data_IF_232367208805
#
_entry.id   IF_232367208805
#
_cell.length_a   1.000
_cell.length_b   1.000
_cell.length_c   1.000
_cell.angle_alpha   90.00
_cell.angle_beta   90.00
_cell.angle_gamma   90.00
#
_symmetry.space_group_name_H-M   'P 1'
#
loop_
_entity.id
_entity.type
_entity.pdbx_description
1 polymer ?
#
# COMPACT_ATOMS: atom_id res chain seq x y z
N UNK A 1 -57.34 52.98 18.75
CA UNK A 1 -56.52 53.58 17.70
C UNK A 1 -55.10 52.85 17.52
N UNK A 2 -54.35 52.82 16.78
CA UNK A 2 -52.91 52.31 16.35
C UNK A 2 -52.00 52.07 17.73
N UNK A 3 -51.07 51.31 17.90
CA UNK A 3 -50.36 50.42 16.61
C UNK A 3 -49.66 49.01 17.76
N UNK A 4 -49.47 48.09 17.04
CA UNK A 4 -48.67 47.44 16.21
C UNK A 4 -47.03 47.06 16.53
N UNK A 5 -46.68 45.82 16.39
CA UNK A 5 -45.50 45.15 16.61
C UNK A 5 -45.05 43.95 16.26
N UNK A 6 -45.16 43.52 14.94
CA UNK A 6 -44.34 42.64 14.29
C UNK A 6 -43.86 41.13 14.86
N UNK A 7 -43.91 40.07 14.34
CA UNK A 7 -43.24 39.04 14.30
C UNK A 7 -41.80 38.94 14.03
N UNK A 8 -40.72 38.06 14.73
CA UNK A 8 -40.04 37.25 13.86
C UNK A 8 -40.21 35.92 14.04
N UNK A 9 -40.07 35.40 12.71
CA UNK A 9 -39.79 33.83 12.30
C UNK A 9 -38.49 33.26 12.98
N UNK A 10 -38.97 31.84 13.40
CA UNK A 10 -37.79 31.20 13.74
C UNK A 10 -37.76 30.31 12.51
N UNK A 11 -36.43 30.79 11.74
CA UNK A 11 -36.22 30.10 10.91
C UNK A 11 -35.55 28.60 11.17
N UNK A 12 -35.48 27.28 11.52
CA UNK A 12 -34.73 26.33 11.85
C UNK A 12 -34.14 26.08 10.74
N UNK A 13 -32.52 26.57 10.62
CA UNK A 13 -31.50 25.97 10.28
C UNK A 13 -31.58 24.25 10.35
N UNK A 14 -31.90 23.33 9.54
CA UNK A 14 -31.95 22.16 9.57
C UNK A 14 -30.13 21.79 9.13
N UNK A 15 -28.78 21.76 10.03
CA UNK A 15 -27.75 21.25 9.96
C UNK A 15 -27.34 19.96 9.09
N UNK A 16 -27.40 19.62 7.79
CA UNK A 16 -27.72 18.64 7.01
C UNK A 16 -25.75 18.12 7.34
N UNK A 17 -25.26 17.60 8.42
CA UNK A 17 -24.38 17.35 8.48
C UNK A 17 -23.76 16.43 7.45
N UNK A 18 -23.28 16.62 6.56
CA UNK A 18 -22.72 15.90 5.57
C UNK A 18 -21.23 15.05 5.94
N UNK A 19 -21.34 14.33 7.19
CA UNK A 19 -20.36 13.64 7.46
C UNK A 19 -19.64 12.65 6.26
N UNK A 20 -18.76 13.63 5.34
CA UNK A 20 -17.89 13.42 4.38
C UNK A 20 -16.94 11.67 5.19
N UNK A 21 -17.17 10.97 5.58
CA UNK A 21 -16.53 9.67 5.37
C UNK A 21 -15.98 9.67 4.10
N UNK A 22 -14.36 10.00 3.67
CA UNK A 22 -13.92 9.59 2.53
C UNK A 22 -12.62 8.62 3.27
N UNK A 23 -12.86 7.59 3.50
CA UNK A 23 -11.97 6.47 3.28
C UNK A 23 -11.28 6.50 1.96
N UNK A 24 -9.78 6.61 2.18
CA UNK A 24 -9.13 6.48 1.02
C UNK A 24 -9.00 4.95 0.63
N UNK A 25 -9.07 5.29 -0.54
CA UNK A 25 -8.95 3.82 -1.56
C UNK A 25 -7.99 3.46 -1.68
N UNK A 26 -8.01 2.40 -0.36
CA UNK A 26 -6.59 1.12 -0.70
C UNK A 26 -7.22 0.52 -1.94
N UNK A 27 -6.07 0.34 -2.75
CA UNK A 27 -6.22 -0.32 -4.05
C UNK A 27 -6.87 -1.96 -3.70
N UNK A 28 -8.61 -1.82 -4.13
CA UNK A 28 -9.26 -2.89 -3.04
C UNK A 28 -8.98 -4.19 -4.64
N UNK A 29 -9.00 -4.99 -3.96
CA UNK A 29 -9.13 -6.48 -5.10
C UNK A 29 -9.96 -6.56 -5.70
N UNK A 30 -9.90 -6.39 -7.03
CA UNK A 30 -10.82 -6.37 -8.47
C UNK A 30 -12.06 -7.01 -8.21
N UNK A 31 -12.98 -6.62 -9.21
CA UNK A 31 -14.54 -6.69 -9.21
C UNK A 31 -14.62 -8.28 -9.57
N UNK A 32 -16.10 -9.03 -9.13
CA UNK A 32 -15.99 -10.10 -9.07
C UNK A 32 -16.16 -11.34 -7.85
N UNK A 33 -16.47 -12.07 -7.59
CA UNK A 33 -15.91 -13.41 -6.81
C UNK A 33 -15.25 -14.27 -7.41
N UNK A 34 -14.09 -14.50 -7.03
CA UNK A 34 -13.28 -15.53 -7.03
C UNK A 34 -12.38 -16.31 -5.85
N UNK A 35 -11.17 -17.37 -6.51
CA UNK A 35 -10.67 -17.44 -5.27
C UNK A 35 -9.05 -17.36 -5.94
N UNK A 36 -8.12 -17.31 -4.67
CA UNK A 36 -6.16 -17.59 -4.73
C UNK A 36 -6.09 -18.49 -3.91
N UNK A 37 -5.30 -19.39 -4.30
CA UNK A 37 -4.36 -20.13 -3.84
C UNK A 37 -3.97 -19.34 -2.42
N UNK A 38 -4.20 -19.94 -1.59
CA UNK A 38 -3.73 -19.08 0.27
C UNK A 38 -1.92 -19.92 0.56
N UNK A 39 -1.44 -18.48 0.67
CA UNK A 39 -0.14 -18.33 1.14
C UNK A 39 -0.14 -18.72 2.40
N UNK A 40 1.06 -19.16 3.18
CA UNK A 40 1.30 -19.44 4.38
C UNK A 40 1.17 -18.42 5.42
N UNK A 41 1.29 -17.13 4.65
CA UNK A 41 1.10 -16.00 5.39
C UNK A 41 -0.59 -15.44 5.77
N UNK A 42 -1.17 -16.63 5.10
CA UNK A 42 -2.80 -16.15 5.25
C UNK A 42 -3.50 -15.27 4.21
N UNK A 43 -4.91 -14.92 4.76
CA UNK A 43 -6.07 -14.77 3.09
C UNK A 43 -6.00 -13.41 3.52
N UNK A 44 -6.34 -12.56 2.77
CA UNK A 44 -6.71 -10.90 2.40
C UNK A 44 -7.55 -10.77 3.37
N UNK A 45 -7.60 -9.97 3.85
CA UNK A 45 -8.63 -9.05 5.08
C UNK A 45 -10.28 -9.36 4.68
N UNK A 46 -11.42 -10.28 5.12
CA UNK A 46 -12.20 -10.17 4.85
C UNK A 46 -12.80 -11.07 4.00
N UNK A 47 -11.57 -12.38 3.21
CA UNK A 47 -11.84 -13.24 2.68
C UNK A 47 -12.24 -14.68 3.07
N UNK A 48 -13.13 -15.62 2.65
CA UNK A 48 -13.39 -16.96 3.14
C UNK A 48 -12.24 -17.71 3.00
N UNK A 49 -11.70 -18.41 3.92
CA UNK A 49 -11.11 -19.92 3.72
C UNK A 49 -11.74 -21.00 3.61
N UNK A 50 -11.38 -22.45 3.25
CA UNK A 50 -11.58 -23.53 2.45
C UNK A 50 -10.42 -24.30 2.35
N UNK A 51 -10.50 -25.52 2.02
CA UNK A 51 -9.12 -26.63 2.03
C UNK A 51 -9.62 -27.76 1.28
N UNK A 52 -8.95 -28.31 0.80
CA UNK A 52 -9.21 -29.31 -0.02
C UNK A 52 -7.78 -30.50 0.30
N UNK A 53 -8.18 -31.74 0.98
CA UNK A 53 -7.19 -32.64 1.50
C UNK A 53 -7.56 -33.57 0.16
N UNK A 54 -6.01 -34.28 -0.03
CA UNK A 54 -6.30 -35.48 -1.21
C UNK A 54 -5.40 -36.66 -0.48
N UNK A 55 -6.24 -37.71 -0.37
CA UNK A 55 -6.11 -38.95 -0.19
C UNK A 55 -5.09 -39.46 -1.84
N UNK A 56 -3.69 -39.31 -2.20
CA UNK A 56 -2.80 -39.63 -3.66
C UNK A 56 -2.56 -41.22 -3.71
N UNK A 57 -1.84 -41.77 -4.48
CA UNK A 57 -1.66 -42.89 -4.18
C UNK A 57 -0.74 -43.54 -3.28
N UNK A 58 -1.18 -44.67 -2.49
CA UNK A 58 -0.56 -45.53 -1.40
C UNK A 58 0.57 -46.40 -2.22
N UNK A 59 0.30 -46.91 -3.52
CA UNK A 59 1.28 -47.94 -3.90
C UNK A 59 1.98 -47.00 -5.02
N UNK A 60 3.00 -46.40 -4.43
CA UNK A 60 3.77 -46.18 -5.08
C UNK A 60 4.24 -44.43 -5.80
N UNK A 61 3.84 -43.91 -4.09
CA UNK A 61 3.82 -42.38 -4.25
C UNK A 61 4.96 -41.44 -5.33
N UNK A 62 4.68 -40.94 -5.87
CA UNK A 62 5.49 -39.46 -6.63
C UNK A 62 4.80 -38.15 -6.21
N UNK A 63 4.46 -37.98 -5.24
CA UNK A 63 4.12 -36.05 -4.72
C UNK A 63 5.83 -35.45 -5.02
N UNK A 64 5.63 -34.72 -5.57
CA UNK A 64 6.65 -33.56 -5.54
C UNK A 64 6.31 -32.05 -5.33
N UNK A 65 7.05 -31.36 -5.13
CA UNK A 65 6.91 -29.81 -4.73
C UNK A 65 8.47 -29.07 -4.90
N UNK A 66 8.39 -27.88 -5.49
CA UNK A 66 9.33 -27.12 -4.91
C UNK A 66 9.86 -26.33 -3.93
N UNK A 67 11.14 -26.37 -3.46
CA UNK A 67 11.84 -25.89 -2.07
C UNK A 67 12.46 -24.26 -2.79
N UNK A 68 11.72 -23.30 -2.45
CA UNK A 68 10.78 -23.00 -0.93
C UNK A 68 9.18 -23.28 -1.92
N UNK A 69 8.18 -23.60 -1.24
CA UNK A 69 6.47 -23.68 -1.54
C UNK A 69 5.85 -23.22 -0.24
N UNK A 70 5.76 -21.66 -0.58
CA UNK A 70 5.02 -20.73 0.68
C UNK A 70 3.82 -20.95 -0.02
N UNK A 71 3.22 -21.78 -0.16
CA UNK A 71 1.80 -22.47 -0.43
C UNK A 71 1.06 -23.27 0.96
N UNK A 72 -0.35 -22.73 1.74
CA UNK A 72 -0.79 -23.02 2.63
C UNK A 72 -1.17 -24.75 2.94
N UNK A 73 -0.72 -25.45 3.77
CA UNK A 73 -1.07 -27.23 3.43
C UNK A 73 -0.13 -27.59 4.41
N UNK A 74 -0.48 -29.18 3.77
CA UNK A 74 0.57 -30.14 4.29
C UNK A 74 1.03 -31.17 3.48
N UNK A 75 2.07 -31.71 3.26
CA UNK A 75 2.70 -31.95 1.34
C UNK A 75 3.34 -33.47 2.68
N UNK A 76 2.79 -34.81 1.81
CA UNK A 76 3.18 -35.74 1.83
C UNK A 76 3.64 -36.37 0.51
N UNK A 77 4.16 -37.90 0.73
CA UNK A 77 4.65 -38.94 -0.53
C UNK A 77 3.51 -39.14 -0.80
N UNK A 78 2.47 -39.49 -0.20
CA UNK A 78 1.25 -39.72 -0.59
C UNK A 78 -0.14 -39.34 -0.02
N UNK A 79 -0.04 -38.06 0.15
CA UNK A 79 -1.10 -37.17 0.97
C UNK A 79 -0.69 -35.85 0.56
N UNK A 80 -1.83 -35.08 0.38
CA UNK A 80 -1.89 -33.35 0.63
C UNK A 80 -2.47 -32.97 1.12
N UNK A 81 -2.46 -31.53 1.02
CA UNK A 81 -3.63 -30.55 1.43
C UNK A 81 -3.25 -29.29 1.02
N UNK A 82 -3.99 -28.42 0.24
CA UNK A 82 -3.77 -27.31 -0.15
C UNK A 82 -5.37 -26.16 0.31
N UNK A 83 -5.33 -25.06 0.86
CA UNK A 83 -6.19 -24.33 1.16
C UNK A 83 -6.35 -22.93 -0.07
N UNK A 84 -7.48 -22.84 0.50
CA UNK A 84 -8.29 -21.65 -0.93
C UNK A 84 -8.02 -19.95 0.30
N UNK A 85 -8.17 -19.01 -0.54
CA UNK A 85 -8.59 -17.93 -0.33
C UNK A 85 -9.68 -17.39 -0.91
N UNK A 86 -10.74 -17.25 -0.59
CA UNK A 86 -12.01 -17.00 -1.29
C UNK A 86 -12.95 -15.76 -1.29
N UNK A 87 -13.20 -14.67 -2.23
CA UNK A 87 -13.65 -13.60 -2.13
C UNK A 87 -15.43 -13.80 -2.72
N UNK A 88 -15.99 -13.95 -2.03
CA UNK A 88 -17.48 -14.52 -2.39
C UNK A 88 -18.35 -13.41 -2.43
N UNK A 89 -17.93 -11.70 -2.04
CA UNK A 89 -18.59 -11.07 -2.24
C UNK A 89 -17.99 -9.97 -3.17
N UNK A 90 -18.78 -9.60 -4.40
CA UNK A 90 -18.09 -8.16 -5.70
C UNK A 90 -18.81 -6.90 -4.93
N UNK A 91 -17.70 -6.33 -4.90
CA UNK A 91 -17.95 -4.60 -4.84
C UNK A 91 -18.52 -4.38 -5.92
N UNK A 92 -19.34 -3.36 -5.45
CA UNK A 92 -19.93 -2.52 -6.66
C UNK A 92 -19.17 -1.14 -7.35
N UNK A 93 -18.28 -1.21 -6.63
CA UNK A 93 -17.08 -0.12 -7.07
C UNK A 93 -15.88 -0.10 -7.36
N UNK A 94 -15.66 -1.66 -7.07
CA UNK A 94 -13.77 -1.68 -7.31
C UNK A 94 -13.35 -1.76 -8.86
N UNK A 95 -12.05 -1.44 -9.25
CA UNK A 95 -11.34 -1.73 -10.49
C UNK A 95 -11.99 -3.67 -11.03
N UNK A 96 -11.93 -3.25 -12.40
CA UNK A 96 -11.30 -4.34 -13.18
C UNK A 96 -9.97 -4.98 -13.08
N UNK A 97 -9.80 -6.63 -13.16
CA UNK A 97 -9.07 -6.96 -13.20
C UNK A 97 -7.90 -6.23 -14.29
N UNK A 98 -6.90 -5.93 -13.81
CA UNK A 98 -5.70 -5.63 -15.62
C UNK A 98 -5.62 -7.19 -16.22
N UNK A 99 -5.21 -6.64 -17.54
CA UNK A 99 -4.49 -7.44 -18.50
C UNK A 99 -3.16 -8.28 -18.26
N UNK A 100 -3.59 -9.64 -18.65
CA UNK A 100 -1.84 -10.11 -18.66
C UNK A 100 -2.72 -11.45 -18.63
N UNK A 101 -1.04 -12.55 -17.81
CA UNK A 101 -1.19 -13.78 -18.15
C UNK A 101 -1.10 -14.70 -17.36
N UNK A 102 -2.34 -15.16 -16.55
CA UNK A 102 -2.43 -15.48 -15.05
C UNK A 102 -3.66 -16.01 -14.97
N UNK A 103 -3.91 -17.20 -13.99
CA UNK A 103 -5.25 -18.13 -13.63
C UNK A 103 -5.91 -17.36 -12.06
N UNK A 104 -6.91 -17.87 -12.13
CA UNK A 104 -7.39 -17.80 -10.64
C UNK A 104 -8.48 -18.52 -10.49
N UNK A 105 -8.96 -19.28 -9.24
CA UNK A 105 -10.16 -19.91 -8.75
C UNK A 105 -11.60 -19.37 -9.25
N UNK A 106 -12.03 -19.88 -10.03
CA UNK A 106 -13.71 -19.34 -10.70
C UNK A 106 -14.49 -19.60 -8.89
N UNK A 107 -15.62 -18.26 -9.14
CA UNK A 107 -16.30 -18.96 -8.25
C UNK A 107 -17.57 -17.95 -8.65
N UNK A 108 -18.82 -18.60 -8.97
CA UNK A 108 -19.87 -17.83 -9.71
C UNK A 108 -19.05 -17.85 -11.30
N UNK A 109 -19.64 -16.24 -11.79
CA UNK A 109 -19.08 -16.25 -13.53
C UNK A 109 -17.59 -15.70 -13.03
N UNK A 110 -17.00 -15.78 -13.97
CA UNK A 110 -15.43 -15.60 -14.39
C UNK A 110 -15.53 -14.00 -14.49
N UNK A 111 -14.35 -13.11 -13.93
CA UNK A 111 -14.22 -11.64 -14.06
C UNK A 111 -14.27 -11.42 -15.32
N UNK A 112 -14.70 -10.30 -15.97
CA UNK A 112 -14.16 -9.66 -17.23
C UNK A 112 -13.15 -10.07 -17.90
N UNK A 113 -12.85 -10.54 -18.82
CA UNK A 113 -11.33 -10.51 -19.66
C UNK A 113 -10.76 -12.00 -19.44
N UNK A 114 -11.58 -12.80 -18.16
CA UNK A 114 -11.34 -13.93 -18.27
C UNK A 114 -12.03 -14.82 -18.85
N UNK A 115 -11.03 -15.89 -19.18
CA UNK A 115 -12.10 -17.54 -19.87
C UNK A 115 -11.92 -18.75 -18.73
N UNK A 116 -13.49 -19.19 -18.84
CA UNK A 116 -13.23 -20.23 -17.79
C UNK A 116 -12.83 -21.46 -18.56
N UNK A 117 -12.57 -22.36 -17.30
CA UNK A 117 -11.99 -23.43 -18.03
C UNK A 117 -11.47 -24.54 -16.46
N UNK A 118 -11.56 -26.04 -16.81
CA UNK A 118 -11.21 -26.90 -15.74
C UNK A 118 -10.03 -27.78 -15.53
N UNK A 119 -9.51 -28.47 -14.40
CA UNK A 119 -8.95 -29.65 -14.76
C UNK A 119 -10.03 -30.77 -13.75
N UNK A 120 -10.04 -31.87 -14.53
CA UNK A 120 -10.45 -33.00 -13.28
C UNK A 120 -9.26 -33.92 -12.99
N UNK A 121 -9.71 -34.56 -12.02
CA UNK A 121 -8.46 -35.67 -11.70
C UNK A 121 -9.13 -36.99 -11.39
N UNK A 122 -8.66 -37.79 -11.60
CA UNK A 122 -9.15 -39.03 -10.80
C UNK A 122 -8.53 -39.48 -8.96
N UNK A 123 -9.04 -39.26 -8.37
CA UNK A 123 -8.07 -39.37 -7.19
C UNK A 123 -8.36 -40.88 -6.65
N UNK A 124 -7.67 -41.16 -5.91
CA UNK A 124 -6.96 -42.97 -6.11
C UNK A 124 -8.36 -43.29 -5.54
N UNK A 125 -8.83 -44.67 -6.23
CA UNK A 125 -9.93 -45.69 -5.91
C UNK A 125 -10.17 -46.91 -4.93
N UNK A 126 -8.63 -46.76 -4.00
CA UNK A 126 -9.03 -47.56 -2.61
C UNK A 126 -8.86 -46.79 -1.65
N UNK A 127 -9.68 -47.16 -0.41
CA UNK A 127 -9.49 -46.53 0.96
C UNK A 127 -9.63 -45.10 1.07
N UNK A 128 -9.89 -44.46 0.15
CA UNK A 128 -9.61 -42.97 0.14
C UNK A 128 -10.70 -42.22 0.98
N UNK A 129 -9.52 -41.27 1.20
CA UNK A 129 -9.77 -40.43 2.65
C UNK A 129 -9.81 -38.60 1.98
N UNK A 130 -10.09 -38.83 1.07
CA UNK A 130 -10.61 -36.97 0.82
C UNK A 130 -11.30 -36.20 1.68
N UNK A 131 -10.88 -35.24 1.71
CA UNK A 131 -11.59 -34.32 3.29
C UNK A 131 -11.63 -32.76 2.05
N UNK A 132 -12.93 -32.31 2.60
CA UNK A 132 -13.01 -30.72 2.07
C UNK A 132 -13.52 -29.95 3.31
N UNK A 133 -12.98 -28.99 3.46
CA UNK A 133 -14.05 -27.79 4.08
C UNK A 133 -13.58 -26.41 3.62
N UNK A 134 -14.62 -25.59 4.40
CA UNK A 134 -14.90 -23.74 4.18
C UNK A 134 -14.94 -23.90 2.88
N UNK A 135 -14.80 -22.55 2.74
CA UNK A 135 -15.64 -22.14 0.86
C UNK A 135 -14.20 -22.19 0.22
N UNK A 136 -14.76 -23.23 -0.69
CA UNK A 136 -14.12 -23.38 -1.98
C UNK A 136 -14.04 -22.70 -3.41
N UNK A 137 -13.38 -22.99 -4.34
CA UNK A 137 -13.34 -22.67 -5.81
C UNK A 137 -15.10 -23.24 -6.36
N UNK A 138 -15.34 -23.20 -7.26
CA UNK A 138 -16.41 -24.13 -8.06
C UNK A 138 -15.76 -25.60 -8.95
N UNK A 139 -16.18 -26.41 -8.18
CA UNK A 139 -15.78 -27.87 -8.59
C UNK A 139 -16.59 -28.67 -8.55
N UNK A 140 -15.85 -30.19 -8.50
CA UNK A 140 -16.84 -31.48 -7.52
C UNK A 140 -15.60 -32.01 -6.76
N UNK A 141 -16.09 -32.35 -5.53
CA UNK A 141 -15.19 -32.51 -4.40
C UNK A 141 -15.30 -33.70 -3.49
N UNK A 142 -15.54 -34.67 -4.59
CA UNK A 142 -16.05 -35.89 -4.13
C UNK A 142 -15.61 -37.13 -3.80
N UNK A 143 -15.46 -38.50 -4.43
CA UNK A 143 -14.43 -39.03 -5.02
C UNK A 143 -13.38 -38.70 -5.68
N UNK A 144 -13.49 -38.47 -6.38
CA UNK A 144 -12.96 -37.59 -7.77
C UNK A 144 -12.73 -35.68 -7.18
N UNK A 145 -11.73 -35.36 -7.94
CA UNK A 145 -11.77 -33.52 -8.28
C UNK A 145 -11.64 -33.11 -9.53
N UNK A 146 -12.66 -31.55 -9.59
CA UNK A 146 -12.97 -31.44 -10.44
C UNK A 146 -12.69 -29.77 -10.05
N UNK A 147 -11.51 -29.04 -10.07
CA UNK A 147 -11.58 -27.41 -10.17
C UNK A 147 -11.75 -26.86 -11.49
N UNK A 148 -12.73 -25.51 -11.16
CA UNK A 148 -12.72 -24.70 -12.21
C UNK A 148 -11.85 -23.08 -12.17
N UNK A 149 -11.29 -22.94 -13.15
CA UNK A 149 -10.26 -22.10 -13.41
C UNK A 149 -10.97 -20.68 -14.06
N UNK A 150 -10.75 -20.01 -13.88
CA UNK A 150 -10.57 -18.27 -14.93
C UNK A 150 -9.80 -18.09 -14.87
N UNK A 151 -8.96 -17.95 -16.10
CA UNK A 151 -7.84 -17.74 -16.74
C UNK A 151 -7.84 -16.85 -17.95
N UNK A 152 -7.02 -15.68 -17.89
CA UNK A 152 -6.50 -14.87 -19.30
C UNK A 152 -5.44 -14.57 -19.83
N UNK A 153 -4.97 -14.42 -21.00
CA UNK A 153 -3.61 -14.38 -21.49
C UNK A 153 -3.72 -13.37 -22.32
N UNK A 154 -4.45 -12.39 -22.46
CA UNK A 154 -4.70 -10.78 -23.16
C UNK A 154 -3.58 -10.02 -22.91
N UNK A 155 -2.50 -9.78 -22.52
CA UNK A 155 -1.06 -9.79 -21.93
C UNK A 155 0.20 -10.26 -21.70
N UNK A 156 1.28 -9.53 -21.87
CA UNK A 156 2.39 -10.35 -21.46
C UNK A 156 2.58 -10.30 -20.35
N UNK A 157 3.27 -11.44 -19.46
CA UNK A 157 3.48 -11.58 -18.46
C UNK A 157 4.78 -10.76 -17.73
N UNK A 158 5.54 -10.07 -18.65
CA UNK A 158 6.62 -9.10 -18.03
C UNK A 158 6.01 -7.43 -17.95
N UNK A 159 5.02 -7.20 -18.64
CA UNK A 159 4.49 -6.02 -18.12
C UNK A 159 3.66 -6.11 -16.79
N UNK A 160 4.23 -5.14 -15.73
CA UNK A 160 3.91 -5.24 -14.55
C UNK A 160 2.48 -4.54 -14.38
N UNK A 161 1.28 -5.41 -13.89
CA UNK A 161 0.22 -5.58 -13.22
C UNK A 161 0.02 -4.66 -12.27
N UNK A 162 -1.10 -4.03 -11.29
CA UNK A 162 -1.32 -3.26 -10.36
C UNK A 162 -2.27 -3.77 -10.07
N UNK A 163 -1.99 -4.64 -8.74
CA UNK A 163 -3.13 -5.27 -7.43
C UNK A 163 -2.54 -4.87 -6.06
N UNK A 164 -3.72 -5.07 -5.54
CA UNK A 164 -3.58 -4.99 -3.88
C UNK A 164 -2.43 -5.65 -3.17
N UNK A 165 -1.06 -4.59 -3.01
CA UNK A 165 0.22 -5.42 -2.83
C UNK A 165 0.44 -5.15 -0.34
N UNK A 166 -0.68 -4.62 0.03
CA UNK A 166 -0.67 -5.19 1.82
C UNK A 166 -0.28 -6.35 1.82
N UNK A 167 -1.16 -7.60 1.21
CA UNK A 167 -0.91 -8.58 1.94
C UNK A 167 -0.02 -9.61 0.50
N UNK A 168 0.69 -10.50 1.18
CA UNK A 168 1.41 -11.73 0.19
C UNK A 168 0.29 -12.23 -0.32
N UNK A 169 0.69 -12.98 -1.69
CA UNK A 169 -0.52 -13.35 -2.39
C UNK A 169 0.15 -14.34 -3.62
N UNK A 170 -0.78 -15.36 -3.90
CA UNK A 170 -0.74 -16.07 -4.71
C UNK A 170 -1.63 -16.26 -6.28
N UNK A 171 -0.68 -15.98 -7.36
CA UNK A 171 -1.80 -16.44 -8.55
C UNK A 171 -1.73 -18.35 -9.12
N UNK A 172 -2.24 -18.34 -9.83
CA UNK A 172 -1.85 -19.63 -10.41
C UNK A 172 -1.48 -19.16 -12.14
N UNK A 173 -0.14 -19.76 -12.49
CA UNK A 173 0.18 -19.11 -13.80
C UNK A 173 0.10 -19.88 -14.85
N UNK A 174 -0.08 -18.88 -15.87
CA UNK A 174 -0.94 -19.39 -17.56
C UNK A 174 -0.16 -20.29 -18.19
N UNK A 175 1.13 -19.65 -18.08
CA UNK A 175 2.33 -20.03 -18.85
C UNK A 175 3.25 -20.56 -17.91
N UNK A 176 4.64 -20.73 -18.68
CA UNK A 176 6.16 -20.82 -17.53
C UNK A 176 6.81 -19.74 -16.95
N UNK A 177 5.85 -18.57 -17.36
CA UNK A 177 6.46 -17.58 -16.88
C UNK A 177 5.22 -17.02 -16.04
N UNK A 178 5.51 -16.28 -14.50
CA UNK A 178 5.13 -15.95 -13.68
C UNK A 178 4.47 -14.20 -14.16
N UNK A 179 3.13 -13.54 -13.95
CA UNK A 179 2.44 -12.40 -14.34
C UNK A 179 3.53 -11.34 -13.14
N UNK A 180 4.38 -10.52 -14.15
CA UNK A 180 4.89 -9.29 -13.19
C UNK A 180 3.83 -8.32 -12.48
N UNK A 181 3.76 -8.05 -11.08
CA UNK A 181 3.16 -7.20 -10.79
C UNK A 181 4.07 -5.57 -9.35
N UNK A 182 3.75 -4.97 -10.14
CA UNK A 182 4.22 -3.83 -9.40
C UNK A 182 4.45 -3.38 -8.43
N UNK A 183 5.80 -3.33 -7.46
CA UNK A 183 5.91 -3.27 -6.24
C UNK A 183 6.15 -4.67 -6.03
N UNK A 184 6.12 -5.22 -6.05
CA UNK A 184 6.21 -7.28 -5.46
C UNK A 184 7.00 -7.70 -5.73
N UNK A 185 8.34 -8.34 -5.43
CA UNK A 185 8.66 -9.71 -5.87
C UNK A 185 7.89 -10.75 -5.96
N UNK A 186 8.41 -12.19 -6.89
CA UNK A 186 7.74 -12.60 -7.22
C UNK A 186 8.69 -14.15 -7.85
N UNK A 187 8.04 -15.40 -6.84
CA UNK A 187 8.78 -16.70 -6.34
C UNK A 187 8.03 -17.19 -7.44
N UNK A 188 8.57 -18.00 -8.79
CA UNK A 188 7.66 -19.20 -9.13
C UNK A 188 7.97 -20.42 -8.63
N UNK A 189 6.70 -21.24 -7.74
CA UNK A 189 6.81 -22.28 -6.96
C UNK A 189 6.10 -23.50 -7.71
N UNK A 190 6.09 -24.81 -7.59
CA UNK A 190 4.99 -25.74 -8.49
C UNK A 190 4.96 -26.71 -7.06
N UNK A 191 3.83 -27.57 -7.18
CA UNK A 191 3.23 -28.98 -6.76
C UNK A 191 3.27 -29.88 -7.95
N UNK A 192 3.28 -30.61 -7.60
CA UNK A 192 2.35 -31.98 -8.57
C UNK A 192 2.43 -33.29 -7.52
N UNK A 193 1.18 -34.37 -8.13
CA UNK A 193 0.68 -34.92 -7.25
C UNK A 193 0.40 -35.98 -8.33
N UNK A 194 0.82 -37.17 -7.78
CA UNK A 194 0.40 -38.81 -7.90
C UNK A 194 -1.04 -38.93 -7.96
N UNK A 195 -1.84 -39.21 -8.86
CA UNK A 195 -3.35 -39.59 -9.29
C UNK A 195 -3.43 -41.28 -9.72
N UNK A 196 -4.85 -41.59 -10.12
CA UNK A 196 -4.69 -43.29 -10.33
C UNK A 196 -4.06 -43.48 -11.46
N UNK A 197 -3.71 -44.27 -11.73
CA UNK A 197 -2.64 -45.04 -12.69
C UNK A 197 -3.61 -46.03 -13.65
N UNK A 198 -4.45 -46.57 -12.76
CA UNK A 198 -5.33 -47.35 -13.85
C UNK A 198 -6.54 -46.97 -13.91
N UNK A 199 -7.30 -47.06 -15.25
CA UNK A 199 -8.97 -46.38 -15.10
C UNK A 199 -8.94 -45.21 -15.46
N UNK A 200 -7.74 -44.21 -15.41
CA UNK A 200 -7.70 -42.91 -15.23
C UNK A 200 -8.76 -42.28 -15.97
N UNK A 201 -9.41 -41.27 -15.17
CA UNK A 201 -10.74 -40.33 -15.79
C UNK A 201 -10.23 -39.19 -16.08
N UNK A 202 -9.07 -38.92 -15.66
CA UNK A 202 -8.57 -37.43 -15.87
C UNK A 202 -8.76 -36.44 -17.09
N UNK A 203 -8.73 -35.36 -17.31
CA UNK A 203 -9.24 -34.35 -18.59
C UNK A 203 -9.03 -33.19 -17.95
N UNK A 204 -8.68 -32.15 -19.09
CA UNK A 204 -8.75 -30.72 -18.87
C UNK A 204 -8.97 -30.35 -19.79
N UNK A 205 -9.00 -28.87 -20.20
CA UNK A 205 -10.09 -28.20 -20.95
C UNK A 205 -9.13 -27.39 -21.69
N UNK A 206 -8.83 -26.71 -23.02
CA UNK A 206 -7.59 -25.94 -23.16
C UNK A 206 -7.39 -24.39 -22.23
N UNK A 207 -8.81 -24.12 -21.22
CA UNK A 207 -8.19 -23.23 -20.07
C UNK A 207 -8.10 -23.25 -19.10
N UNK A 208 -6.58 -23.70 -18.92
CA UNK A 208 -6.00 -24.25 -17.60
C UNK A 208 -4.61 -23.10 -17.32
N UNK A 209 -4.57 -23.92 -15.85
CA UNK A 209 -3.18 -23.42 -15.27
C UNK A 209 -1.77 -23.77 -15.95
N UNK A 210 -0.57 -23.58 -15.78
CA UNK A 210 0.60 -23.99 -16.70
C UNK A 210 0.68 -25.51 -16.50
N UNK A 211 1.19 -26.23 -16.90
CA UNK A 211 1.08 -27.82 -17.04
C UNK A 211 0.01 -28.59 -16.70
N UNK A 212 -0.58 -28.57 -15.87
CA UNK A 212 -1.80 -29.44 -15.19
C UNK A 212 -1.69 -30.84 -15.86
N UNK A 213 -2.65 -31.55 -16.02
CA UNK A 213 -2.25 -32.74 -16.40
C UNK A 213 -0.90 -33.43 -17.09
N UNK A 214 -0.26 -34.15 -16.57
CA UNK A 214 1.28 -34.59 -17.38
C UNK A 214 1.05 -36.45 -17.57
N UNK A 215 2.48 -37.09 -17.73
CA UNK A 215 2.56 -38.07 -17.70
C UNK A 215 1.60 -38.99 -18.46
N UNK A 216 0.34 -38.39 -19.69
CA UNK A 216 -0.84 -39.15 -20.07
C UNK A 216 -1.97 -39.43 -19.38
N UNK A 217 -1.84 -38.37 -18.21
CA UNK A 217 -2.72 -38.73 -17.04
C UNK A 217 -2.73 -39.08 -15.79
N UNK A 218 -1.89 -39.59 -15.31
CA UNK A 218 -0.96 -40.05 -14.54
C UNK A 218 -0.86 -38.90 -13.64
N UNK A 219 -0.75 -37.71 -13.67
CA UNK A 219 -0.55 -36.92 -12.66
C UNK A 219 -0.60 -35.50 -13.02
N UNK A 220 -0.64 -34.49 -11.67
CA UNK A 220 -1.59 -33.39 -12.05
C UNK A 220 -0.31 -32.34 -11.65
N UNK A 221 0.27 -31.46 -12.08
CA UNK A 221 1.03 -30.22 -11.74
C UNK A 221 0.62 -28.74 -12.06
N UNK A 222 0.14 -28.02 -10.55
CA UNK A 222 -0.04 -26.60 -10.91
C UNK A 222 1.67 -25.93 -10.28
N UNK A 223 1.53 -24.50 -10.57
CA UNK A 223 2.31 -24.01 -10.88
C UNK A 223 1.81 -22.53 -10.12
N UNK A 224 2.39 -21.97 -9.00
CA UNK A 224 2.18 -20.86 -8.44
C UNK A 224 3.19 -19.51 -8.49
N UNK A 225 2.32 -18.80 -8.98
CA UNK A 225 3.28 -17.31 -8.65
C UNK A 225 3.36 -16.89 -7.11
N UNK A 226 3.97 -16.88 -6.39
CA UNK A 226 3.91 -16.26 -5.11
C UNK A 226 4.48 -14.84 -5.16
N UNK A 227 3.92 -13.50 -4.81
CA UNK A 227 4.03 -12.37 -4.72
C UNK A 227 4.12 -12.03 -3.36
N UNK A 228 5.24 -11.75 -3.17
CA UNK A 228 5.60 -10.99 -1.88
C UNK A 228 6.20 -8.85 -1.99
N UNK A 229 5.65 -8.22 -1.12
CA UNK A 229 6.21 -6.51 -1.50
C UNK A 229 7.70 -7.13 -1.59
N UNK A 230 7.68 -6.11 -2.37
CA UNK A 230 9.18 -5.66 -2.70
C UNK A 230 9.98 -4.99 -1.59
N UNK A 231 10.18 -5.27 -0.26
CA UNK A 231 10.92 -4.45 0.65
C UNK A 231 11.77 -3.58 0.27
N UNK A 232 12.50 -4.11 -1.15
CA UNK A 232 13.28 -2.81 -1.34
C UNK A 232 13.26 -1.20 -2.06
N UNK A 233 11.83 -1.80 -2.43
CA UNK A 233 11.16 -0.60 -2.86
C UNK A 233 9.87 0.42 -2.08
N UNK A 234 9.51 -0.74 -1.36
CA UNK A 234 8.51 -0.02 -0.31
C UNK A 234 9.05 0.97 0.69
N UNK A 235 8.42 1.84 0.64
CA UNK A 235 8.51 2.81 2.16
C UNK A 235 8.56 2.31 3.38
N UNK A 236 9.40 2.52 4.25
CA UNK A 236 9.12 2.18 5.68
C UNK A 236 7.80 2.10 6.52
N UNK A 237 8.29 1.21 7.59
CA UNK A 237 6.63 0.76 8.03
C UNK A 237 6.24 2.13 8.88
N UNK A 238 5.15 1.41 9.15
CA UNK A 238 4.37 2.85 10.19
C UNK A 238 3.46 3.97 9.62
N UNK A 239 3.06 4.88 10.07
CA UNK A 239 2.08 5.96 9.21
C UNK A 239 2.94 7.51 9.52
N UNK A 240 2.68 8.09 8.48
CA UNK A 240 3.32 9.02 8.37
C UNK A 240 3.06 10.60 7.47
N UNK A 241 3.64 11.54 7.09
CA UNK A 241 3.85 12.21 5.97
C UNK A 241 5.37 12.90 5.44
N UNK A 242 4.90 13.11 4.51
CA UNK A 242 6.44 13.63 3.47
C UNK A 242 6.30 15.34 2.61
N UNK A 243 7.11 16.10 2.66
CA UNK A 243 6.66 17.26 1.84
C UNK A 243 6.31 16.44 0.43
N UNK A 244 5.42 17.18 -0.40
CA UNK A 244 5.01 16.58 -1.78
C UNK A 244 6.27 17.80 -2.72
N UNK A 245 6.70 16.54 -3.39
CA UNK A 245 8.09 17.14 -4.70
C UNK A 245 6.44 17.58 -5.69
N UNK A 246 7.37 18.17 -6.33
CA UNK A 246 6.97 18.59 -7.95
C UNK A 246 6.08 17.36 -8.39
N UNK A 247 6.46 16.30 -8.40
CA UNK A 247 6.21 14.82 -8.98
C UNK A 247 5.72 14.15 -8.80
N UNK A 248 5.01 14.79 -7.09
CA UNK A 248 3.49 14.23 -6.75
C UNK A 248 4.23 12.92 -5.99
N UNK A 249 3.46 12.60 -5.04
CA UNK A 249 3.15 11.63 -3.89
C UNK A 249 3.56 10.02 -4.77
N UNK A 250 3.84 9.59 -3.67
CA UNK A 250 4.02 7.92 -3.95
C UNK A 250 2.45 7.00 -4.14
N UNK A 251 2.51 6.31 -4.62
CA UNK A 251 1.16 5.56 -5.11
C UNK A 251 0.46 4.95 -4.00
N UNK A 252 -1.06 5.31 -3.75
CA UNK A 252 -1.73 4.67 -2.69
C UNK A 252 -1.15 5.60 -1.71
N UNK A 253 -0.97 6.82 -1.06
CA UNK A 253 -0.50 8.38 -0.27
C UNK A 253 -1.94 9.02 -0.52
N UNK A 254 -2.22 9.96 0.43
CA UNK A 254 -3.13 10.97 0.91
C UNK A 254 -2.28 12.22 0.53
N UNK A 255 -3.53 13.30 -0.18
CA UNK A 255 -2.69 14.52 -0.40
C UNK A 255 -3.83 15.17 0.61
N UNK A 256 -2.74 16.63 0.83
CA UNK A 256 -3.21 17.63 1.55
C UNK A 256 -2.80 19.04 1.38
N UNK A 257 -3.30 20.43 1.88
CA UNK A 257 -2.39 21.77 1.34
C UNK A 257 -2.25 22.24 2.66
N UNK A 258 -2.08 23.13 2.94
CA UNK A 258 -2.08 24.24 3.82
C UNK A 258 -1.59 25.38 3.08
N UNK A 259 -2.31 26.59 3.16
CA UNK A 259 -2.36 27.96 2.57
C UNK A 259 -2.23 28.86 3.70
N UNK A 260 -1.34 29.87 3.26
CA UNK A 260 -0.52 30.34 4.68
C UNK A 260 -0.92 31.81 3.86
N UNK A 261 -1.89 32.70 4.43
CA UNK A 261 -1.55 34.24 4.22
C UNK A 261 -0.43 34.82 5.16
N UNK A 262 0.56 35.23 4.60
CA UNK A 262 1.88 35.48 5.14
C UNK A 262 1.59 37.34 5.54
N UNK A 263 2.29 37.24 6.03
CA UNK A 263 2.89 38.95 6.26
C UNK A 263 2.18 39.81 5.31
N UNK A 264 0.99 40.62 5.05
CA UNK A 264 0.69 41.56 3.74
C UNK A 264 1.85 43.13 4.03
N UNK A 265 2.30 43.26 4.75
CA UNK A 265 3.05 44.44 4.95
C UNK A 265 4.48 44.25 5.04
N UNK A 266 5.14 44.54 4.46
CA UNK A 266 6.65 44.47 4.74
C UNK A 266 7.32 43.05 4.55
N UNK A 267 6.65 42.22 3.62
CA UNK A 267 6.85 40.48 3.79
C UNK A 267 7.73 40.60 2.98
N UNK A 268 8.56 39.96 3.55
CA UNK A 268 9.92 38.93 3.67
C UNK A 268 10.08 37.39 2.57
N UNK A 269 9.35 36.79 2.59
CA UNK A 269 9.41 35.65 1.87
C UNK A 269 10.41 34.80 0.74
N UNK A 270 10.70 33.67 1.14
CA UNK A 270 12.45 33.95 0.66
C UNK A 270 12.79 32.72 0.34
N UNK A 271 12.91 31.78 -0.55
CA UNK A 271 12.94 30.14 -1.06
C UNK A 271 14.41 29.87 -2.00
N UNK A 272 14.53 28.85 -2.24
CA UNK A 272 15.66 28.63 -2.52
C UNK A 272 15.67 28.43 -4.68
N UNK A 273 16.34 28.59 -5.49
CA UNK A 273 16.35 28.53 -6.69
C UNK A 273 17.41 27.83 -7.53
N UNK A 274 16.69 26.57 -7.30
CA UNK A 274 15.27 26.06 -7.92
C UNK A 274 14.56 25.46 -6.34
N UNK A 275 13.71 25.28 -6.40
CA UNK A 275 12.79 24.80 -5.63
C UNK A 275 11.79 23.48 -6.36
N UNK A 276 11.88 22.43 -5.82
CA UNK A 276 11.22 21.46 -6.60
C UNK A 276 9.86 20.95 -5.62
N UNK A 277 9.58 21.86 -4.65
CA UNK A 277 8.54 21.45 -3.77
C UNK A 277 7.25 21.76 -4.09
N UNK A 278 6.01 20.85 -4.04
CA UNK A 278 4.46 21.49 -5.08
C UNK A 278 4.00 22.16 -3.61
N UNK A 279 3.36 23.39 -4.32
CA UNK A 279 2.78 24.54 -3.89
C UNK A 279 2.89 25.80 -4.70
N UNK A 280 2.87 27.32 -3.83
CA UNK A 280 2.28 28.07 -4.49
C UNK A 280 3.22 29.32 -3.37
N UNK A 281 4.54 29.96 -4.09
CA UNK A 281 5.51 30.50 -3.15
C UNK A 281 5.30 31.85 -4.11
N UNK A 282 4.92 33.07 -3.15
CA UNK A 282 4.58 34.06 -3.30
C UNK A 282 5.09 35.18 -2.63
N UNK A 283 5.38 36.51 -2.37
CA UNK A 283 5.67 37.72 -1.93
C UNK A 283 4.93 37.09 -0.57
N UNK A 284 3.64 37.25 -0.27
CA UNK A 284 2.84 37.64 0.84
C UNK A 284 1.71 36.12 1.18
N UNK A 285 2.25 34.94 -0.04
CA UNK A 285 1.73 34.06 0.25
C UNK A 285 1.97 32.77 -0.10
N UNK A 286 2.16 31.70 1.07
CA UNK A 286 3.08 30.35 0.30
C UNK A 286 1.31 29.26 0.99
N UNK A 287 1.90 28.36 -0.10
CA UNK A 287 1.05 26.99 0.53
C UNK A 287 1.87 25.89 0.33
N UNK A 288 2.03 24.93 1.24
CA UNK A 288 2.40 23.71 1.56
C UNK A 288 1.95 22.47 0.85
N UNK A 289 2.09 21.36 0.07
CA UNK A 289 1.24 20.40 -0.25
C UNK A 289 2.30 18.82 0.48
N UNK A 290 1.65 18.34 0.63
CA UNK A 290 1.73 17.27 1.43
C UNK A 290 1.73 15.62 0.98
N UNK A 291 2.45 14.73 1.05
CA UNK A 291 2.55 13.02 0.90
C UNK A 291 2.14 12.39 2.31
N UNK A 292 0.52 12.30 2.48
CA UNK A 292 0.50 11.70 3.74
C UNK A 292 0.05 9.82 3.27
N UNK A 293 1.02 9.14 4.31
CA UNK A 293 1.03 7.28 4.65
C UNK A 293 -0.13 7.15 5.56
N UNK A 294 -1.40 6.92 5.56
CA UNK A 294 -2.19 6.75 6.21
C UNK A 294 -2.64 5.43 6.77
N UNK A 295 -2.08 4.51 5.99
CA UNK A 295 -2.25 3.09 6.28
C UNK A 295 -0.63 2.20 6.35
N UNK A 296 -0.37 1.96 7.57
CA UNK A 296 0.97 0.92 7.66
C UNK A 296 1.05 -0.25 6.43
N UNK A 297 2.08 -0.53 6.23
CA UNK A 297 2.28 -1.84 5.10
C UNK A 297 1.88 -3.20 6.25
N UNK A 298 1.76 -4.16 5.64
CA UNK A 298 1.52 -5.17 7.10
C UNK A 298 2.91 -5.52 7.74
N UNK A 299 2.29 -5.51 8.79
CA UNK A 299 3.81 -6.30 9.77
C UNK A 299 3.81 -7.32 9.61
N UNK A 300 5.09 -8.32 8.46
CA UNK A 300 5.79 -9.31 8.33
C UNK A 300 6.59 -9.29 9.28
N UNK A 301 7.53 -10.47 9.74
CA UNK A 301 8.51 -10.05 10.97
C UNK A 301 10.02 -9.30 9.99
N UNK A 302 9.87 -8.95 9.44
CA UNK A 302 10.90 -7.60 8.62
C UNK A 302 10.04 -6.53 7.71
N UNK A 303 9.07 -6.08 8.40
CA UNK A 303 8.57 -4.45 7.86
C UNK A 303 9.87 -3.59 8.35
N UNK A 304 10.15 -3.08 7.14
CA UNK A 304 11.26 -2.46 6.94
C UNK A 304 11.39 -0.94 8.46
N UNK A 305 11.78 -1.25 9.74
CA UNK A 305 12.17 0.28 9.95
C UNK A 305 12.75 1.31 9.27
N UNK A 306 12.21 2.34 9.95
CA UNK A 306 12.93 3.29 9.00
C UNK A 306 14.63 3.49 9.62
N UNK A 307 15.67 3.30 8.15
CA UNK A 307 16.80 3.43 8.73
C UNK A 307 17.67 4.85 9.48
N UNK A 308 18.34 4.25 9.62
CA UNK A 308 19.37 5.40 11.12
C UNK A 308 19.53 6.20 10.39
N UNK A 309 19.73 7.91 11.05
CA UNK A 309 19.93 8.72 9.77
C UNK A 309 19.67 10.00 10.30
N UNK A 310 19.64 11.28 9.54
CA UNK A 310 19.87 13.13 10.09
C UNK A 310 18.84 13.39 9.47
N UNK A 311 17.57 13.07 9.79
CA UNK A 311 16.27 13.68 9.00
C UNK A 311 15.05 13.58 10.13
N UNK A 312 14.10 13.98 9.43
CA UNK A 312 12.97 14.29 10.00
C UNK A 312 11.86 13.85 9.07
N UNK A 313 10.41 13.41 9.19
CA UNK A 313 9.09 13.80 8.67
C UNK A 313 8.25 14.00 9.35
N UNK A 314 7.03 13.73 8.47
CA UNK A 314 5.84 14.78 9.62
C UNK A 314 5.42 13.71 10.09
N UNK A 315 4.99 14.04 11.60
CA UNK A 315 3.86 12.97 12.08
C UNK A 315 2.67 13.00 11.54
N UNK A 316 1.72 11.49 12.31
CA UNK A 316 0.30 11.25 11.40
C UNK A 316 0.19 10.38 12.78
N UNK A 317 -0.90 11.36 12.84
CA UNK A 317 -2.27 9.66 13.88
C UNK A 317 -1.40 9.81 15.54
N UNK A 318 -0.83 10.77 15.61
CA UNK A 318 -1.12 10.92 17.48
C UNK A 318 0.67 10.20 17.38
N UNK A 319 1.35 9.37 16.72
CA UNK A 319 2.37 9.13 17.27
C UNK A 319 3.79 8.98 15.74
N UNK A 320 4.93 8.86 16.18
CA UNK A 320 5.78 8.57 15.18
C UNK A 320 6.56 7.08 14.97
N UNK A 321 6.90 6.19 13.73
CA UNK A 321 7.08 5.61 13.07
C UNK A 321 8.10 4.54 13.93
N UNK A 322 8.42 2.98 14.04
CA UNK A 322 9.32 2.78 15.03
C UNK A 322 10.81 3.28 14.53
N UNK A 323 11.40 3.25 15.28
CA UNK A 323 13.02 4.06 14.66
C UNK A 323 13.19 5.61 14.99
N UNK A 324 12.07 6.71 15.07
CA UNK A 324 12.32 7.88 15.42
C UNK A 324 11.80 7.99 17.07
N UNK A 325 12.34 9.06 17.63
CA UNK A 325 12.06 9.65 19.07
C UNK A 325 10.36 9.96 19.11
N UNK A 326 9.52 9.31 20.41
CA UNK A 326 9.13 8.61 20.32
C UNK A 326 7.82 9.43 21.84
N UNK A 327 9.03 9.60 22.72
CA UNK A 327 8.40 9.89 23.77
C UNK A 327 8.06 11.52 24.09
N UNK A 328 8.59 12.40 23.09
CA UNK A 328 9.04 14.24 22.39
C UNK A 328 7.66 14.50 21.59
N UNK A 329 7.43 15.49 21.82
CA UNK A 329 6.42 16.56 21.31
C UNK A 329 7.17 17.39 20.60
N UNK A 330 7.66 16.75 19.01
CA UNK A 330 8.47 17.32 18.35
C UNK A 330 7.58 18.57 17.36
N UNK A 331 7.74 19.68 17.41
CA UNK A 331 7.18 20.75 16.58
C UNK A 331 7.68 22.21 16.76
N UNK A 332 7.00 22.48 15.58
CA UNK A 332 7.31 24.03 15.08
C UNK A 332 5.68 24.76 15.24
N UNK A 333 5.64 25.47 15.80
CA UNK A 333 4.44 26.75 15.94
C UNK A 333 4.72 28.24 15.59
N UNK A 334 4.06 28.79 14.61
CA UNK A 334 3.93 30.19 14.42
C UNK A 334 2.77 30.97 14.27
N UNK A 335 2.92 32.03 14.79
CA UNK A 335 1.88 32.84 14.59
C UNK A 335 1.44 33.61 13.07
N UNK A 336 0.61 32.67 12.97
CA UNK A 336 0.15 33.12 11.46
C UNK A 336 -0.55 34.77 11.29
N UNK A 337 -0.37 35.55 10.19
CA UNK A 337 -1.55 37.17 10.25
C UNK A 337 -2.54 37.16 11.21
N UNK A 338 -2.65 38.06 12.20
CA UNK A 338 -3.84 38.68 12.69
C UNK A 338 -4.50 39.17 11.83
N UNK A 339 -4.39 40.09 11.39
CA UNK A 339 -5.27 41.06 10.27
C UNK A 339 -5.61 40.31 8.74
N UNK A 340 -7.32 40.38 8.70
CA UNK A 340 -7.53 40.00 7.20
C UNK A 340 -7.34 38.49 6.87
N UNK A 341 -7.02 37.68 7.65
CA UNK A 341 -6.30 36.48 7.71
C UNK A 341 -6.88 35.38 6.65
N UNK A 342 -6.56 34.66 5.56
CA UNK A 342 -7.18 34.21 4.49
C UNK A 342 -6.65 32.91 4.52
N UNK A 343 -6.06 32.18 5.37
CA UNK A 343 -5.60 30.70 5.82
C UNK A 343 -6.85 29.93 5.48
N UNK A 344 -6.15 29.06 5.00
CA UNK A 344 -7.26 27.81 3.97
C UNK A 344 -6.48 26.24 4.32
N UNK A 345 -7.09 25.16 4.30
CA UNK A 345 -6.20 23.81 4.44
C UNK A 345 -7.39 22.98 3.65
N UNK A 346 -6.87 21.98 3.01
CA UNK A 346 -7.73 20.87 2.37
C UNK A 346 -7.25 19.54 2.66
N UNK A 347 -7.74 18.59 1.83
CA UNK A 347 -7.61 16.95 2.10
C UNK A 347 -6.68 16.30 3.41
N UNK A 348 -6.14 15.64 3.86
CA UNK A 348 -5.19 14.42 4.63
C UNK A 348 -3.70 15.48 5.09
N UNK A 349 -4.30 16.20 6.51
CA UNK A 349 -2.98 16.99 6.90
C UNK A 349 -1.60 15.97 7.68
N UNK A 350 -0.76 16.82 8.09
CA UNK A 350 -0.08 16.21 9.12
C UNK A 350 -0.91 16.67 10.65
N UNK A 351 0.31 15.81 11.68
CA UNK A 351 -0.51 16.14 13.06
C UNK A 351 -0.02 17.46 13.20
N UNK A 352 -0.96 18.28 13.98
CA UNK A 352 -0.80 19.67 14.13
C UNK A 352 -2.27 20.80 14.52
N UNK A 353 -2.42 21.82 14.55
CA UNK A 353 -3.10 22.72 14.87
C UNK A 353 -3.40 23.21 13.04
N UNK A 354 -4.29 23.75 12.61
CA UNK A 354 -4.97 24.79 11.39
C UNK A 354 -5.76 25.67 12.00
N UNK A 355 -5.41 26.64 12.60
CA UNK A 355 -6.62 27.47 12.89
C UNK A 355 -6.06 29.14 11.96
N UNK A 356 -6.04 29.62 13.17
CA UNK A 356 -5.77 31.44 12.62
C UNK A 356 -4.16 31.03 12.90
N UNK A 357 -3.57 30.29 13.51
CA UNK A 357 -2.36 30.15 13.90
C UNK A 357 -1.89 28.35 13.18
N UNK A 358 -0.40 28.45 12.93
CA UNK A 358 -0.56 26.82 12.45
C UNK A 358 1.03 26.38 13.30
N UNK A 359 0.65 25.08 13.87
CA UNK A 359 1.35 24.44 14.65
C UNK A 359 1.51 23.40 13.54
N UNK A 360 2.68 22.25 13.13
CA UNK A 360 2.86 21.10 12.74
C UNK A 360 4.01 20.26 13.49
N UNK A 361 3.52 18.75 13.51
CA UNK A 361 4.21 18.49 14.32
C UNK A 361 5.13 17.16 13.71
N UNK A 362 6.39 16.76 13.81
CA UNK A 362 7.22 16.13 13.49
C UNK A 362 7.92 14.58 13.49
N UNK A 363 8.47 14.10 13.57
CA UNK A 363 9.26 13.08 13.49
C UNK A 363 11.11 12.54 13.34
N UNK A 364 11.71 13.45 14.19
CA UNK A 364 13.16 13.57 13.82
C UNK A 364 13.76 12.22 14.63
N UNK A 365 15.09 12.06 13.88
CA UNK A 365 15.93 11.08 14.32
C UNK A 365 17.22 11.52 13.88
N UNK A 366 18.36 11.77 15.01
CA UNK A 366 19.82 12.08 14.74
C UNK A 366 20.66 10.73 14.94
N UNK A 367 20.56 10.08 14.50
CA UNK A 367 21.10 8.86 15.32
C UNK A 367 22.18 7.97 14.68
N UNK A 368 22.24 8.62 13.39
CA UNK A 368 23.16 8.52 12.08
C UNK A 368 23.95 9.05 11.65
N UNK A 369 25.14 9.10 10.72
CA UNK A 369 25.90 10.07 9.96
C UNK A 369 25.36 10.33 8.63
N UNK A 370 25.06 11.53 8.55
CA UNK A 370 24.87 12.03 7.04
C UNK A 370 25.42 11.63 5.72
N UNK A 371 26.74 11.58 5.97
CA UNK A 371 27.45 11.10 4.56
C UNK A 371 27.16 9.13 4.49
N UNK A 372 26.59 8.85 4.95
CA UNK A 372 26.60 7.08 5.31
C UNK A 372 25.14 6.94 4.28
N UNK A 373 24.90 6.93 2.83
CA UNK A 373 23.88 6.13 2.51
C UNK A 373 22.97 5.51 3.09
N UNK A 374 21.48 5.71 3.02
CA UNK A 374 20.67 5.01 3.90
C UNK A 374 20.29 4.52 2.80
N UNK A 375 19.14 3.48 2.91
CA UNK A 375 18.37 2.54 2.15
C UNK A 375 16.77 3.45 2.04
N UNK A 376 15.84 3.61 1.07
CA UNK A 376 14.75 4.28 0.79
C UNK A 376 14.51 3.70 -0.40
N UNK A 377 13.40 3.72 -0.81
CA UNK A 377 12.39 3.66 -1.93
C UNK A 377 13.34 4.66 -3.07
N UNK A 378 13.87 4.07 -4.43
CA UNK A 378 14.52 5.29 -4.92
C UNK A 378 13.69 5.21 -6.84
N UNK A 379 12.67 4.90 -6.59
CA UNK A 379 11.97 4.81 -7.97
C UNK A 379 11.16 6.10 -8.31
N UNK A 380 10.68 7.31 -7.19
CA UNK A 380 10.54 8.10 -7.42
C UNK A 380 11.05 9.37 -7.07
N UNK A 381 10.84 10.68 -7.18
CA UNK A 381 11.60 11.81 -6.48
C UNK A 381 11.04 12.30 -5.05
N UNK A 382 11.62 12.21 -3.94
CA UNK A 382 11.34 12.86 -2.48
C UNK A 382 11.56 13.87 -1.84
N UNK A 383 11.05 13.80 -0.54
CA UNK A 383 11.58 14.83 0.27
C UNK A 383 11.97 14.71 1.57
N UNK A 384 12.96 14.97 2.53
CA UNK A 384 12.65 14.60 3.77
C UNK A 384 13.01 16.11 4.66
N UNK A 385 12.80 16.35 5.67
CA UNK A 385 13.27 17.68 6.42
C UNK A 385 14.75 17.22 6.86
N UNK A 386 15.57 18.05 6.71
CA UNK A 386 16.98 17.73 7.01
C UNK A 386 16.48 18.11 8.64
N UNK A 387 17.62 17.18 9.10
CA UNK A 387 17.87 17.67 10.75
C UNK A 387 18.94 18.54 11.45
N UNK A 388 19.81 18.39 9.93
CA UNK A 388 21.57 19.13 10.26
C UNK A 388 21.57 20.12 9.09
N UNK A 389 22.36 20.59 9.22
CA UNK A 389 22.89 21.66 8.26
C UNK A 389 23.06 20.60 6.76
N UNK A 390 23.30 19.73 7.24
CA UNK A 390 23.93 18.71 5.71
C UNK A 390 22.93 17.29 5.65
N UNK A 391 22.71 17.50 4.49
CA UNK A 391 21.31 16.46 3.73
C UNK A 391 22.07 14.71 4.22
N UNK A 392 20.80 14.16 4.72
CA UNK A 392 21.58 12.93 5.08
C UNK A 392 21.94 11.95 3.45
N UNK A 393 22.25 11.42 2.62
CA UNK A 393 22.82 10.73 1.92
C UNK A 393 21.75 9.46 2.16
N UNK A 394 20.87 8.86 0.53
CA UNK A 394 20.24 8.17 0.51
C UNK A 394 20.99 7.39 -0.84
N UNK A 395 21.25 5.63 -0.93
CA UNK A 395 21.96 5.43 -1.61
C UNK A 395 21.25 5.18 -2.74
N UNK A 396 21.49 5.28 -4.05
CA UNK A 396 20.75 5.44 -5.29
C UNK A 396 20.29 6.53 -5.50
N UNK A 397 20.37 7.81 -4.91
CA UNK A 397 19.79 9.10 -5.14
C UNK A 397 20.94 10.34 -4.99
N UNK A 398 20.71 11.41 -5.62
CA UNK A 398 21.37 12.35 -5.84
C UNK A 398 20.60 13.55 -4.93
N UNK A 399 21.27 13.89 -3.66
CA UNK A 399 20.39 14.77 -2.87
C UNK A 399 20.85 16.16 -3.11
N UNK A 400 19.91 16.90 -3.23
CA UNK A 400 20.45 18.69 -3.27
C UNK A 400 19.27 19.45 -1.91
N UNK A 401 20.16 19.92 -1.05
CA UNK A 401 19.44 21.20 -0.06
C UNK A 401 18.68 22.24 -0.95
N UNK A 402 17.22 22.20 -0.55
CA UNK A 402 16.71 23.51 -0.85
C UNK A 402 15.92 24.04 0.92
N UNK A 403 15.24 25.32 0.37
CA UNK A 403 15.02 25.85 1.46
C UNK A 403 13.66 26.50 1.10
N UNK A 404 12.78 26.80 2.12
CA UNK A 404 11.79 28.05 2.24
C UNK A 404 11.61 29.13 3.34
N UNK A 405 11.87 30.21 3.20
CA UNK A 405 11.47 31.04 4.73
C UNK A 405 10.40 31.73 4.28
N UNK A 406 9.47 31.65 5.34
CA UNK A 406 8.39 33.32 5.19
C UNK A 406 8.54 34.10 6.81
N UNK A 407 7.93 34.89 6.40
CA UNK A 407 7.58 35.66 7.13
C UNK A 407 6.30 36.05 7.56
N UNK A 408 6.54 35.61 9.02
CA UNK A 408 5.31 35.73 10.06
C UNK A 408 4.75 36.84 10.74
N UNK A 409 3.65 37.11 11.74
CA UNK A 409 3.67 38.47 12.15
C UNK A 409 4.75 38.90 12.79
N UNK A 410 4.60 39.94 12.72
CA UNK A 410 5.63 40.99 13.12
C UNK A 410 5.65 41.94 14.74
N UNK A 411 3.94 41.63 15.05
CA UNK A 411 3.38 42.36 16.09
C UNK A 411 2.90 41.12 17.19
N UNK A 412 3.38 41.29 18.46
CA UNK A 412 3.45 40.45 19.44
C UNK A 412 2.99 38.87 19.47
N UNK A 413 4.09 38.85 18.32
CA UNK A 413 4.30 37.27 17.97
C UNK A 413 4.83 36.08 19.32
N UNK A 414 3.87 34.52 18.79
CA UNK A 414 3.82 34.06 19.91
C UNK A 414 4.55 32.55 19.56
N UNK A 415 5.64 32.62 17.93
CA UNK A 415 6.34 31.88 17.59
C UNK A 415 6.75 31.12 18.91
N UNK A 416 7.12 29.62 18.72
CA UNK A 416 7.68 28.19 19.21
C UNK A 416 7.79 27.74 18.30
N UNK A 417 9.05 26.63 19.34
CA UNK A 417 9.43 25.39 18.58
C UNK A 417 9.81 24.65 19.68
N UNK A 418 9.82 23.26 19.39
CA UNK A 418 10.63 21.96 20.81
C UNK A 418 12.21 22.03 20.49
N UNK A 419 12.76 21.66 21.64
CA UNK A 419 14.25 21.42 21.28
C UNK A 419 14.16 20.64 19.83
N UNK A 420 14.00 19.28 19.90
CA UNK A 420 14.31 18.81 18.86
C UNK A 420 13.03 19.19 17.69
N UNK A 421 13.87 19.85 16.02
CA UNK A 421 12.94 19.92 15.58
C UNK A 421 13.36 20.13 13.93
N UNK A 422 13.17 20.07 13.33
CA UNK A 422 13.47 20.41 11.35
C UNK A 422 14.39 21.32 11.68
N UNK A 423 15.94 21.17 10.78
CA UNK A 423 17.24 22.49 10.60
C UNK A 423 16.66 23.08 10.50
N UNK A 424 17.14 24.61 11.35
CA UNK A 424 16.69 25.98 11.10
C UNK A 424 16.03 26.48 12.10
N UNK A 425 14.49 25.98 11.45
CA UNK A 425 13.44 26.33 12.71
C UNK A 425 13.27 27.89 12.81
N UNK A 426 12.68 28.43 13.94
CA UNK A 426 12.86 29.83 14.19
C UNK A 426 13.96 30.43 13.84
N UNK A 427 13.91 31.68 12.85
CA UNK A 427 15.10 32.21 12.92
C UNK A 427 15.68 33.43 14.25
N UNK A 428 16.32 33.52 14.85
CA UNK A 428 17.18 34.06 16.28
C UNK A 428 16.35 35.48 16.24
N UNK A 429 15.44 36.49 15.52
CA UNK A 429 14.92 37.40 15.48
C UNK A 429 13.43 37.08 16.51
N UNK A 430 12.98 35.87 15.87
CA UNK A 430 12.22 35.27 16.65
C UNK A 430 10.57 35.57 16.13
N UNK A 431 10.70 36.08 15.27
CA UNK A 431 9.76 36.97 14.03
C UNK A 431 9.58 35.67 12.68
N UNK A 432 9.98 34.61 12.43
CA UNK A 432 10.52 33.76 11.13
C UNK A 432 10.58 32.59 11.30
N UNK A 433 10.16 31.49 10.38
CA UNK A 433 10.70 30.29 10.20
C UNK A 433 11.14 30.22 8.37
N UNK A 434 12.71 29.47 9.10
CA UNK A 434 13.26 29.09 7.97
C UNK A 434 13.53 27.64 7.81
N UNK A 435 13.03 26.50 6.75
CA UNK A 435 13.20 25.23 6.80
C UNK A 435 14.27 24.44 6.11
N UNK A 436 14.99 24.03 5.87
CA UNK A 436 15.74 23.02 4.81
C UNK A 436 15.72 21.71 4.96
N UNK A 437 15.17 21.30 3.08
CA UNK A 437 14.63 20.44 2.54
C UNK A 437 15.72 19.82 1.89
N UNK A 438 15.92 18.32 2.35
CA UNK A 438 16.46 17.07 1.92
C UNK A 438 16.45 16.62 0.06
N UNK A 439 16.15 17.50 -0.68
CA UNK A 439 15.57 16.85 -2.17
C UNK A 439 15.72 15.98 -2.91
N UNK A 440 15.64 14.65 -3.03
CA UNK A 440 15.86 13.70 -3.40
C UNK A 440 15.59 13.19 -4.88
N UNK A 441 16.54 12.59 -5.61
CA UNK A 441 16.30 12.53 -7.75
C UNK A 441 17.11 11.23 -8.02
N UNK A 442 15.93 10.37 -8.29
CA UNK A 442 16.48 8.79 -8.56
C UNK A 442 18.31 9.14 -10.08
N UNK A 443 19.33 8.39 -9.30
CA UNK A 443 20.28 8.28 -10.19
C UNK A 443 20.52 7.41 -11.72
#
# INVERSE_FOLDING_TARGET
MFVGKTVPNLLKVVLVIHAVLRCSAQIAWPVGTYGLPKPNSGCPTGWSEGYRYHDTEDDNPGNQWSDPLDLDGTWGQANMEYNFCMKTQSSLDGEAWPAGSYCIYKKGDCPSGFQSGSIRWDDEDSANINREGGTKPDGTYDHNTIIFFCCRNDDVTSQAISLPRADRFMLLSRFDSCQQVRGMTVTKEWFRWDNEDSNNGDSQTDVHPYEGIQSGGENVRLNFCFYAPDISQSWPDGTYGLPKSLAGCPSGWEEGYRYHDTEDSGSNNQWSDPLHLAGTWDLNNMRNEFCMKTVADFAGPSGADWPQGNYCIYRWDGSCPSGFVTDQDTYIYWDDEDSSNANSFGGVLPDGVYNGNTRMQFCCREDGVTSLGMSLPTDNTFYLFASSTTCQEVAGMTVTPEWFRWDNEDSSNADSQSEEHPCEGIESSGENVRLTLCYYVPQ
#
